data_IF_818581426022
#
_entry.id   IF_818581426022
#
_cell.length_a   1.000
_cell.length_b   1.000
_cell.length_c   1.000
_cell.angle_alpha   90.00
_cell.angle_beta   90.00
_cell.angle_gamma   90.00
#
_symmetry.space_group_name_H-M   'P 1'
#
loop_
_entity.id
_entity.type
_entity.pdbx_description
1 polymer ?
#
# COMPACT_ATOMS: atom_id res chain seq x y z
N UNK A 1 -68.17 5.29 -4.88
CA UNK A 1 -68.14 6.60 -4.17
C UNK A 1 -66.50 7.26 -3.80
N UNK A 2 -66.51 8.61 -4.74
CA UNK A 2 -65.73 9.48 -4.06
C UNK A 2 -64.21 8.91 -4.35
N UNK A 3 -63.23 9.06 -5.21
CA UNK A 3 -62.80 10.64 -5.56
C UNK A 3 -61.36 10.79 -4.58
N UNK A 4 -60.61 11.37 -5.00
CA UNK A 4 -59.61 12.80 -4.41
C UNK A 4 -58.34 12.97 -5.53
N UNK A 5 -58.48 13.04 -6.45
CA UNK A 5 -57.36 13.76 -7.31
C UNK A 5 -57.25 14.95 -6.99
N UNK A 6 -55.70 15.40 -6.15
CA UNK A 6 -55.31 16.93 -5.78
C UNK A 6 -54.58 17.50 -6.99
N UNK A 7 -55.70 18.51 -7.68
CA UNK A 7 -55.45 18.87 -8.32
C UNK A 7 -54.19 20.43 -7.39
N UNK A 8 -53.09 20.27 -7.62
CA UNK A 8 -51.93 21.31 -7.77
C UNK A 8 -52.26 22.44 -9.46
N UNK A 9 -52.37 23.96 -8.98
CA UNK A 9 -52.34 24.54 -10.29
C UNK A 9 -50.71 24.90 -10.35
N UNK A 10 -49.75 23.52 -11.14
CA UNK A 10 -48.78 24.28 -11.78
C UNK A 10 -48.78 25.57 -12.20
N UNK A 11 -48.88 27.12 -11.88
CA UNK A 11 -48.69 27.97 -12.59
C UNK A 11 -47.20 28.16 -13.28
N UNK A 12 -46.64 27.26 -14.21
CA UNK A 12 -45.73 27.40 -15.04
C UNK A 12 -45.04 29.12 -15.75
N UNK A 13 -44.37 29.49 -14.77
CA UNK A 13 -43.89 30.80 -14.66
C UNK A 13 -43.13 30.37 -16.51
N UNK A 14 -43.66 31.07 -17.13
CA UNK A 14 -43.12 31.10 -19.05
C UNK A 14 -41.41 31.64 -18.46
N UNK A 15 -40.52 30.81 -18.51
CA UNK A 15 -38.78 31.10 -18.06
C UNK A 15 -38.79 31.52 -19.85
N UNK A 16 -38.87 33.05 -20.55
CA UNK A 16 -39.19 33.18 -21.51
C UNK A 16 -37.28 33.60 -21.52
N UNK A 17 -36.38 32.63 -21.90
CA UNK A 17 -35.10 33.06 -21.82
C UNK A 17 -34.69 34.18 -23.32
N UNK A 18 -34.99 35.19 -22.59
CA UNK A 18 -34.63 36.38 -23.86
C UNK A 18 -34.34 36.20 -24.95
N UNK A 19 -34.43 35.22 -26.01
CA UNK A 19 -33.72 35.06 -27.62
C UNK A 19 -34.60 35.69 -28.54
N UNK A 20 -35.33 36.48 -28.31
CA UNK A 20 -36.59 37.51 -29.23
C UNK A 20 -36.67 39.17 -28.22
N UNK A 21 -35.71 40.12 -27.69
CA UNK A 21 -35.43 40.66 -27.20
C UNK A 21 -33.77 41.36 -28.31
N UNK A 22 -34.13 41.86 -29.37
CA UNK A 22 -32.60 42.63 -30.24
C UNK A 22 -31.98 44.37 -29.17
N UNK A 23 -32.61 44.56 -28.58
CA UNK A 23 -32.43 45.57 -27.87
C UNK A 23 -32.96 46.23 -26.40
N UNK A 24 -32.71 44.91 -25.67
CA UNK A 24 -32.09 45.01 -24.10
C UNK A 24 -30.91 45.15 -23.62
N UNK A 25 -31.03 46.17 -23.56
CA UNK A 25 -29.15 46.55 -22.95
C UNK A 25 -28.87 45.69 -21.34
N UNK A 26 -27.72 44.38 -21.82
CA UNK A 26 -27.65 43.35 -20.89
C UNK A 26 -27.23 43.54 -19.45
N UNK A 27 -27.10 44.81 -19.64
CA UNK A 27 -26.74 45.76 -17.88
C UNK A 27 -27.82 46.28 -17.38
N UNK A 28 -28.78 45.59 -17.34
CA UNK A 28 -29.50 45.69 -16.19
C UNK A 28 -29.92 44.76 -15.20
N UNK A 29 -28.96 45.29 -14.27
CA UNK A 29 -28.96 44.87 -12.54
C UNK A 29 -30.48 44.44 -12.58
N UNK A 30 -30.96 43.78 -12.19
CA UNK A 30 -32.15 43.09 -11.80
C UNK A 30 -32.58 43.84 -10.74
N UNK A 31 -33.66 44.62 -10.36
CA UNK A 31 -34.12 45.59 -8.89
C UNK A 31 -34.12 44.24 -7.77
N UNK A 32 -33.63 45.03 -7.05
CA UNK A 32 -33.01 44.21 -5.08
C UNK A 32 -34.45 43.83 -5.14
N UNK A 33 -34.53 42.36 -4.80
CA UNK A 33 -35.55 41.94 -4.66
C UNK A 33 -36.59 40.50 -5.26
N UNK A 34 -36.18 40.27 -7.06
CA UNK A 34 -36.43 39.59 -7.47
C UNK A 34 -36.11 38.13 -7.51
N UNK A 35 -34.91 37.81 -6.16
CA UNK A 35 -34.65 36.57 -6.08
C UNK A 35 -35.08 35.80 -5.27
N UNK A 36 -36.39 35.54 -5.38
CA UNK A 36 -36.91 34.60 -4.15
C UNK A 36 -37.03 33.52 -4.52
N UNK A 37 -35.54 32.80 -4.76
CA UNK A 37 -35.76 31.26 -4.77
C UNK A 37 -34.34 30.91 -4.26
N UNK A 38 -33.22 31.74 -4.16
CA UNK A 38 -32.36 31.21 -3.50
C UNK A 38 -32.21 31.52 -1.72
N UNK A 39 -32.28 30.70 -1.08
CA UNK A 39 -32.30 30.58 0.43
C UNK A 39 -31.19 31.09 1.03
N UNK A 40 -30.16 31.29 0.31
CA UNK A 40 -28.87 31.99 1.10
C UNK A 40 -28.63 33.15 0.61
N UNK A 41 -28.96 33.85 -0.42
CA UNK A 41 -29.04 35.01 -0.84
C UNK A 41 -27.50 35.25 -1.55
N UNK A 42 -26.48 34.60 -1.55
CA UNK A 42 -25.13 35.03 -2.16
C UNK A 42 -24.81 35.01 -3.21
N UNK A 43 -25.68 34.22 -4.05
CA UNK A 43 -25.57 34.01 -5.72
C UNK A 43 -25.66 36.09 -6.38
N UNK A 44 -24.41 36.36 -6.50
CA UNK A 44 -24.25 37.35 -7.62
C UNK A 44 -24.74 36.97 -9.06
N UNK A 45 -25.92 37.52 -9.38
CA UNK A 45 -25.84 37.36 -11.02
C UNK A 45 -25.05 38.13 -11.94
N UNK A 46 -23.99 36.99 -12.42
CA UNK A 46 -23.02 37.63 -13.18
C UNK A 46 -23.52 38.70 -14.76
N UNK A 47 -22.92 39.99 -15.21
CA UNK A 47 -23.31 40.21 -16.36
C UNK A 47 -22.69 39.24 -16.87
N UNK A 48 -23.12 39.44 -18.09
CA UNK A 48 -22.46 39.00 -19.78
C UNK A 48 -21.02 40.09 -20.33
N UNK A 49 -20.46 41.30 -19.80
CA UNK A 49 -19.54 41.63 -19.49
C UNK A 49 -18.49 41.05 -18.51
N UNK A 50 -18.82 40.49 -17.64
CA UNK A 50 -18.03 39.98 -16.16
C UNK A 50 -17.73 38.72 -16.53
N UNK A 51 -19.08 37.88 -17.36
CA UNK A 51 -18.14 36.65 -17.63
C UNK A 51 -17.43 36.67 -18.80
N UNK A 52 -17.30 37.80 -19.56
CA UNK A 52 -16.40 38.07 -20.52
C UNK A 52 -14.97 38.07 -20.15
N UNK A 53 -14.53 38.79 -18.87
CA UNK A 53 -14.13 39.29 -17.95
C UNK A 53 -12.94 38.49 -17.38
N UNK A 54 -14.16 37.23 -16.72
CA UNK A 54 -13.66 35.77 -16.33
C UNK A 54 -13.47 34.84 -17.16
N UNK A 55 -13.99 34.85 -18.29
CA UNK A 55 -13.62 33.80 -19.50
C UNK A 55 -12.36 33.73 -19.20
N UNK A 56 -11.37 35.00 -19.66
CA UNK A 56 -9.70 35.08 -19.54
C UNK A 56 -9.06 34.46 -18.02
N UNK A 57 -9.86 34.26 -16.93
CA UNK A 57 -9.43 33.68 -16.06
C UNK A 57 -9.75 32.22 -15.99
N UNK A 58 -11.12 32.15 -16.46
CA UNK A 58 -10.91 30.54 -16.14
C UNK A 58 -10.80 29.66 -17.19
N UNK A 59 -10.70 30.75 -18.61
CA UNK A 59 -9.95 29.67 -19.70
C UNK A 59 -8.50 29.19 -20.00
N UNK A 60 -7.54 30.04 -19.02
CA UNK A 60 -6.48 29.43 -18.39
C UNK A 60 -6.53 27.54 -18.81
N UNK A 61 -7.02 26.93 -18.90
CA UNK A 61 -7.44 25.01 -18.88
C UNK A 61 -6.18 24.95 -19.85
N UNK A 62 -5.72 25.50 -21.23
CA UNK A 62 -4.16 25.32 -21.45
C UNK A 62 -3.12 25.60 -20.28
N UNK A 63 -2.83 26.26 -19.67
CA UNK A 63 -1.90 26.59 -18.71
C UNK A 63 -2.33 25.40 -17.47
N UNK A 64 -3.09 25.25 -17.24
CA UNK A 64 -3.32 23.93 -16.50
C UNK A 64 -2.75 22.62 -16.57
N UNK A 65 -2.45 22.65 -17.98
CA UNK A 65 -2.23 21.22 -18.60
C UNK A 65 -0.60 21.47 -18.97
N UNK A 66 0.15 22.76 -18.49
CA UNK A 66 1.27 22.93 -19.06
C UNK A 66 1.73 21.90 -17.95
N UNK A 67 2.88 21.23 -18.55
CA UNK A 67 3.04 19.82 -17.86
C UNK A 67 4.39 21.11 -16.41
N UNK A 68 4.07 21.05 -15.30
CA UNK A 68 5.32 21.76 -14.65
C UNK A 68 6.90 20.94 -14.89
N UNK A 69 7.34 22.41 -15.51
CA UNK A 69 8.72 22.33 -15.47
C UNK A 69 9.56 21.59 -13.99
N UNK A 70 10.38 20.59 -14.26
CA UNK A 70 10.76 20.19 -12.97
C UNK A 70 12.67 21.16 -12.61
N UNK A 71 11.97 21.36 -11.12
CA UNK A 71 12.61 22.29 -10.71
C UNK A 71 14.66 21.84 -10.64
N UNK A 72 14.76 20.89 -11.13
CA UNK A 72 16.01 20.02 -10.75
C UNK A 72 15.78 19.50 -12.78
N UNK A 73 16.81 19.39 -13.31
CA UNK A 73 17.26 18.55 -14.70
C UNK A 73 16.92 17.51 -14.29
N UNK A 74 17.00 16.23 -15.36
CA UNK A 74 17.06 14.85 -14.76
C UNK A 74 19.11 14.99 -15.79
N UNK A 75 19.38 14.00 -14.82
CA UNK A 75 20.75 13.82 -15.21
C UNK A 75 21.01 13.54 -16.72
N UNK A 76 21.64 13.84 -17.37
CA UNK A 76 22.22 13.80 -18.52
C UNK A 76 22.88 11.93 -18.70
N UNK A 77 22.59 11.08 -19.67
CA UNK A 77 23.31 9.72 -19.28
C UNK A 77 23.79 10.41 -21.24
N UNK A 78 23.38 10.91 -21.58
CA UNK A 78 24.33 11.21 -23.09
C UNK A 78 25.57 11.60 -22.84
N UNK A 79 26.47 10.08 -23.89
CA UNK A 79 27.78 10.20 -24.49
C UNK A 79 28.52 11.54 -24.77
N UNK A 80 28.66 12.15 -24.38
CA UNK A 80 29.63 13.74 -25.07
C UNK A 80 30.28 13.89 -25.62
N UNK A 81 30.44 12.43 -26.24
CA UNK A 81 31.29 12.05 -27.35
C UNK A 81 32.82 12.44 -27.15
N UNK A 82 33.13 13.12 -25.86
CA UNK A 82 34.44 13.39 -25.83
C UNK A 82 35.72 12.69 -25.05
N UNK A 83 35.25 11.78 -25.60
CA UNK A 83 36.20 10.12 -24.85
C UNK A 83 37.24 10.18 -25.77
N UNK A 84 38.59 10.01 -25.29
CA UNK A 84 40.17 9.63 -26.14
C UNK A 84 39.66 8.14 -27.27
N UNK A 85 38.82 7.33 -26.60
CA UNK A 85 38.35 6.54 -27.53
C UNK A 85 36.95 5.70 -27.30
N UNK A 86 35.78 6.58 -28.21
CA UNK A 86 34.59 7.07 -28.27
C UNK A 86 33.72 5.63 -28.45
N UNK A 87 34.38 4.63 -27.49
CA UNK A 87 33.46 3.33 -28.16
C UNK A 87 32.37 3.44 -26.97
N UNK A 88 31.89 3.89 -26.48
CA UNK A 88 30.27 3.76 -25.53
C UNK A 88 29.32 4.26 -26.35
N UNK A 89 28.06 3.53 -26.23
CA UNK A 89 27.00 3.89 -26.78
C UNK A 89 26.65 5.75 -26.66
N UNK A 90 25.23 5.49 -27.15
CA UNK A 90 24.76 6.94 -27.16
C UNK A 90 24.69 7.19 -25.57
N UNK A 91 24.24 6.45 -25.11
CA UNK A 91 23.84 6.57 -23.52
C UNK A 91 24.80 5.41 -22.62
N UNK A 92 25.19 6.17 -21.68
CA UNK A 92 26.34 5.72 -21.05
C UNK A 92 25.80 4.69 -19.72
N UNK A 93 25.07 5.29 -19.30
CA UNK A 93 24.33 4.21 -18.31
C UNK A 93 22.89 3.80 -18.75
N UNK A 94 22.60 3.01 -18.78
CA UNK A 94 21.45 2.07 -18.94
C UNK A 94 20.72 1.81 -17.26
N UNK A 95 19.76 2.35 -16.95
CA UNK A 95 18.84 2.28 -15.56
C UNK A 95 17.84 1.08 -16.25
N UNK A 96 18.19 -0.04 -15.15
CA UNK A 96 17.13 -1.17 -15.79
C UNK A 96 16.49 -1.48 -14.09
N UNK A 97 15.41 -2.04 -13.69
CA UNK A 97 14.88 -2.33 -12.46
C UNK A 97 14.79 -4.18 -12.73
N UNK A 98 15.89 -4.70 -11.67
CA UNK A 98 16.45 -5.97 -11.04
C UNK A 98 14.65 -6.18 -10.13
N UNK A 99 14.00 -7.04 -10.34
CA UNK A 99 13.09 -8.16 -9.81
C UNK A 99 13.87 -8.97 -8.77
N UNK A 100 13.65 -8.80 -7.36
CA UNK A 100 14.03 -9.79 -6.16
C UNK A 100 12.87 -10.47 -5.79
N UNK A 101 12.59 -11.51 -5.76
CA UNK A 101 11.71 -12.23 -4.35
C UNK A 101 12.26 -12.62 -3.59
N UNK A 102 11.20 -12.04 -2.97
CA UNK A 102 11.59 -12.86 -1.45
C UNK A 102 10.57 -13.41 -0.87
N UNK A 103 10.98 -14.78 0.17
CA UNK A 103 10.10 -15.58 0.80
C UNK A 103 9.82 -15.26 1.93
N UNK A 104 9.41 -14.98 2.83
CA UNK A 104 8.54 -14.44 4.46
C UNK A 104 8.00 -15.51 5.55
N UNK A 105 8.99 -16.63 5.96
CA UNK A 105 8.16 -17.39 7.24
C UNK A 105 8.03 -16.80 8.00
N UNK A 106 6.30 -16.85 8.38
CA UNK A 106 6.39 -16.59 10.41
C UNK A 106 7.10 -17.73 10.89
N UNK A 107 7.79 -18.97 10.83
CA UNK A 107 8.25 -19.91 11.65
C UNK A 107 9.52 -19.93 11.58
N UNK A 108 10.42 -18.46 11.25
CA UNK A 108 12.04 -18.42 11.27
C UNK A 108 11.97 -16.98 12.23
N UNK A 109 10.46 -16.99 13.36
CA UNK A 109 10.49 -15.74 14.16
C UNK A 109 11.16 -16.38 15.06
N UNK A 110 11.53 -15.30 16.14
CA UNK A 110 12.31 -15.52 17.19
C UNK A 110 10.93 -15.78 18.20
N UNK A 111 10.14 -16.35 18.81
CA UNK A 111 9.47 -16.60 19.50
C UNK A 111 9.12 -16.02 20.86
N UNK A 112 10.12 -15.99 21.56
CA UNK A 112 10.44 -15.24 22.51
C UNK A 112 9.96 -13.83 22.50
N UNK A 113 10.43 -12.79 21.29
CA UNK A 113 9.72 -11.37 20.97
C UNK A 113 8.80 -11.68 19.89
N UNK A 114 8.38 -12.68 19.59
CA UNK A 114 7.21 -12.28 18.44
C UNK A 114 6.35 -13.23 18.77
N UNK A 115 5.71 -13.54 19.60
CA UNK A 115 4.93 -15.13 20.26
C UNK A 115 3.35 -14.95 19.19
N UNK A 116 3.13 -14.43 19.24
CA UNK A 116 2.11 -13.90 18.14
C UNK A 116 2.46 -14.09 16.55
N UNK A 117 2.27 -15.27 15.49
CA UNK A 117 2.29 -15.09 14.57
C UNK A 117 1.93 -14.02 13.51
N UNK A 118 1.24 -13.42 13.74
CA UNK A 118 0.53 -12.29 12.72
C UNK A 118 1.15 -10.88 13.29
N UNK A 119 1.86 -10.78 14.33
CA UNK A 119 3.26 -10.09 14.22
C UNK A 119 4.19 -10.34 14.74
N UNK A 120 5.12 -9.71 13.37
CA UNK A 120 6.51 -9.56 13.67
C UNK A 120 7.32 -8.96 12.69
N UNK A 121 8.60 -8.50 13.03
CA UNK A 121 9.82 -7.39 12.29
C UNK A 121 11.21 -8.74 11.30
N UNK A 122 10.56 -8.29 10.06
CA UNK A 122 11.64 -9.03 9.26
C UNK A 122 12.90 -7.76 9.34
N UNK A 123 14.12 -8.42 9.40
CA UNK A 123 15.28 -7.53 8.94
C UNK A 123 16.33 -8.11 7.94
N UNK A 124 16.85 -6.78 7.59
CA UNK A 124 17.70 -6.74 6.35
C UNK A 124 19.16 -6.59 6.77
N UNK A 125 19.82 -7.54 6.14
CA UNK A 125 21.67 -7.65 6.10
C UNK A 125 21.65 -7.33 7.95
N UNK A 126 21.61 -7.92 8.59
CA UNK A 126 21.44 -8.29 9.74
C UNK A 126 23.25 -8.01 10.54
N UNK A 127 23.15 -6.65 11.31
CA UNK A 127 24.75 -6.68 11.24
C UNK A 127 24.94 -7.53 12.87
N UNK A 128 25.84 -7.75 12.83
CA UNK A 128 26.51 -9.49 13.23
C UNK A 128 25.94 -10.86 13.81
N UNK A 129 26.61 -11.67 14.14
CA UNK A 129 26.05 -12.57 15.42
C UNK A 129 26.15 -12.21 16.88
N UNK A 130 25.16 -12.17 17.52
CA UNK A 130 24.82 -11.98 18.90
C UNK A 130 26.57 -12.50 19.67
N UNK A 131 26.80 -11.43 19.69
CA UNK A 131 28.20 -12.22 21.42
C UNK A 131 27.64 -11.87 22.01
N UNK A 132 27.26 -13.03 22.61
CA UNK A 132 26.51 -13.23 24.43
C UNK A 132 27.64 -12.68 24.98
N UNK A 133 28.20 -11.64 26.09
CA UNK A 133 29.02 -11.69 27.02
C UNK A 133 28.70 -12.60 28.44
N UNK A 134 29.03 -13.75 28.66
CA UNK A 134 28.89 -14.17 29.78
C UNK A 134 29.91 -13.94 30.70
N UNK A 135 28.62 -13.72 31.72
CA UNK A 135 29.55 -13.47 33.04
C UNK A 135 30.67 -15.03 33.33
N UNK A 136 31.82 -14.50 33.89
CA UNK A 136 33.23 -15.23 33.91
C UNK A 136 33.78 -15.23 32.47
N UNK A 137 34.05 -14.47 31.20
CA UNK A 137 34.83 -14.16 30.79
C UNK A 137 34.73 -15.03 29.28
N UNK A 138 34.31 -16.09 28.98
CA UNK A 138 33.97 -17.44 28.47
C UNK A 138 32.90 -17.03 27.49
N UNK A 139 33.02 -16.78 26.18
CA UNK A 139 31.95 -16.46 24.81
C UNK A 139 31.61 -17.94 25.16
N UNK A 140 30.39 -17.55 25.09
CA UNK A 140 29.41 -18.87 24.87
C UNK A 140 28.34 -18.09 24.03
N UNK A 141 28.67 -18.39 22.81
CA UNK A 141 27.73 -18.31 21.56
C UNK A 141 26.56 -19.53 21.47
N UNK A 142 25.44 -18.70 22.45
CA UNK A 142 23.84 -19.78 22.17
C UNK A 142 23.47 -19.89 20.46
N UNK A 143 23.42 -21.36 20.29
CA UNK A 143 22.83 -21.81 18.44
C UNK A 143 21.83 -20.87 18.56
N UNK A 144 21.55 -19.89 17.93
CA UNK A 144 20.13 -19.05 17.85
C UNK A 144 20.24 -19.78 16.20
N UNK A 145 19.08 -20.39 15.76
CA UNK A 145 19.03 -20.64 14.26
C UNK A 145 19.09 -20.09 13.13
N UNK A 146 19.16 -18.31 13.47
CA UNK A 146 19.21 -17.31 12.55
C UNK A 146 20.97 -15.95 13.52
N UNK A 147 21.08 -15.84 12.17
CA UNK A 147 21.87 -14.60 12.26
C UNK A 147 21.56 -13.39 12.41
N UNK A 148 22.60 -12.99 13.38
CA UNK A 148 21.87 -11.39 13.54
C UNK A 148 21.49 -11.22 15.04
N UNK A 149 20.74 -9.77 15.56
CA UNK A 149 20.27 -8.89 16.51
C UNK A 149 18.77 -9.63 16.65
N UNK A 150 18.08 -10.96 17.13
CA UNK A 150 16.97 -11.21 16.81
C UNK A 150 15.85 -11.01 15.81
N UNK A 151 15.87 -11.96 15.29
CA UNK A 151 14.64 -12.04 14.10
C UNK A 151 15.39 -12.58 13.11
N UNK A 152 13.32 -12.82 12.39
CA UNK A 152 13.49 -13.54 10.75
C UNK A 152 14.73 -12.56 9.95
N UNK A 153 15.53 -13.15 9.39
CA UNK A 153 17.21 -11.96 8.65
C UNK A 153 16.96 -12.59 7.00
N UNK A 154 17.16 -11.29 6.34
CA UNK A 154 17.43 -11.97 4.56
C UNK A 154 18.19 -10.93 4.84
N UNK A 155 19.64 -11.98 4.49
CA UNK A 155 21.00 -11.61 4.21
C UNK A 155 21.52 -10.84 3.10
N UNK A 156 20.79 -9.93 2.71
CA UNK A 156 20.82 -8.57 1.60
C UNK A 156 19.99 -7.59 1.89
N UNK A 157 20.68 -6.52 1.94
CA UNK A 157 19.87 -4.94 2.00
C UNK A 157 19.34 -4.54 0.43
N UNK A 158 18.07 -3.86 0.30
CA UNK A 158 17.92 -3.57 -0.53
C UNK A 158 17.76 -1.96 -0.31
N UNK A 159 18.31 -1.37 -2.05
CA UNK A 159 18.50 0.65 -1.93
C UNK A 159 18.30 0.68 -3.07
N UNK A 160 17.65 2.19 -3.59
CA UNK A 160 17.29 2.30 -4.72
C UNK A 160 15.94 1.61 -4.80
N UNK A 161 15.13 1.39 -4.02
CA UNK A 161 14.33 0.03 -3.91
C UNK A 161 13.02 1.51 -4.98
N UNK A 162 12.51 0.55 -6.27
CA UNK A 162 11.54 1.31 -7.23
C UNK A 162 10.09 0.41 -6.84
N UNK A 163 9.68 -0.06 -6.43
CA UNK A 163 8.80 -0.62 -6.38
C UNK A 163 8.67 -1.87 -4.93
N UNK A 164 7.75 -2.23 -4.27
CA UNK A 164 7.21 -3.60 -3.62
C UNK A 164 6.04 -4.05 -3.74
N UNK A 165 5.85 -5.34 -4.75
CA UNK A 165 4.52 -6.03 -4.57
C UNK A 165 4.52 -7.60 -3.36
N UNK A 166 3.47 -7.44 -2.71
CA UNK A 166 2.83 -9.08 -2.53
C UNK A 166 2.30 -9.85 -3.89
N UNK A 167 3.26 -11.01 -4.16
CA UNK A 167 2.80 -11.96 -5.00
C UNK A 167 2.32 -12.79 -4.11
N UNK A 168 2.62 -13.90 -3.39
CA UNK A 168 1.70 -14.78 -2.68
C UNK A 168 1.19 -14.29 -1.42
N UNK A 169 0.21 -14.93 -0.82
CA UNK A 169 0.09 -15.41 0.38
C UNK A 169 -0.71 -16.69 0.99
N UNK A 170 0.21 -16.97 2.08
CA UNK A 170 -0.77 -18.12 2.79
C UNK A 170 -1.37 -18.03 4.20
N UNK A 171 -2.54 -18.10 5.16
CA UNK A 171 -2.79 -17.78 5.67
C UNK A 171 -3.22 -18.98 6.70
N UNK A 172 -3.23 -19.20 7.77
CA UNK A 172 -4.19 -19.88 8.79
C UNK A 172 -5.59 -19.65 8.68
N UNK A 173 -6.50 -20.85 8.58
CA UNK A 173 -7.72 -20.76 8.95
C UNK A 173 -8.72 -20.12 9.99
N UNK A 174 -7.73 -20.75 11.15
CA UNK A 174 -8.32 -21.21 12.34
C UNK A 174 -7.06 -19.70 13.30
N UNK A 175 -7.50 -19.09 14.33
CA UNK A 175 -7.04 -18.29 15.08
C UNK A 175 -7.01 -18.55 16.95
N UNK A 176 -8.10 -19.58 17.45
CA UNK A 176 -8.29 -20.02 18.24
C UNK A 176 -8.03 -21.43 19.02
N UNK A 177 -7.40 -21.36 19.93
CA UNK A 177 -7.39 -23.14 20.41
C UNK A 177 -7.93 -23.02 21.93
N UNK A 178 -8.20 -24.32 22.27
CA UNK A 178 -9.51 -24.46 23.33
C UNK A 178 -8.83 -25.72 23.67
N UNK A 179 -9.24 -26.20 25.21
CA UNK A 179 -8.72 -26.93 26.10
C UNK A 179 -9.79 -27.83 26.23
N UNK A 180 -9.46 -29.23 25.81
CA UNK A 180 -10.15 -29.76 25.28
C UNK A 180 -9.98 -31.32 27.25
N UNK A 181 -10.73 -32.40 27.45
CA UNK A 181 -10.28 -33.72 28.22
C UNK A 181 -9.21 -34.44 27.70
N UNK A 182 -8.74 -34.17 26.34
CA UNK A 182 -7.57 -34.98 25.96
C UNK A 182 -6.68 -33.66 25.47
N UNK A 183 -6.47 -33.13 25.96
CA UNK A 183 -5.95 -31.74 25.71
C UNK A 183 -6.21 -30.50 25.03
N UNK A 184 -5.05 -29.71 24.62
CA UNK A 184 -5.22 -28.23 23.85
C UNK A 184 -5.44 -28.96 22.25
N UNK A 185 -6.17 -28.07 21.60
CA UNK A 185 -6.38 -28.29 20.50
C UNK A 185 -7.05 -26.92 19.45
N UNK A 186 -7.17 -26.96 18.09
CA UNK A 186 -7.58 -26.07 17.09
C UNK A 186 -9.08 -25.96 17.38
N UNK A 187 -9.68 -24.87 17.61
CA UNK A 187 -11.48 -24.58 17.68
C UNK A 187 -11.46 -24.91 15.91
N UNK A 188 -12.47 -25.34 16.05
CA UNK A 188 -12.61 -26.11 14.88
C UNK A 188 -14.12 -25.49 14.32
N UNK A 189 -14.69 -25.34 15.25
CA UNK A 189 -15.83 -24.58 15.88
C UNK A 189 -15.59 -22.86 15.61
N UNK A 190 -14.51 -22.16 15.98
CA UNK A 190 -14.54 -20.86 16.23
C UNK A 190 -14.57 -20.20 14.72
N UNK A 191 -14.94 -18.63 14.46
CA UNK A 191 -15.05 -17.98 13.30
C UNK A 191 -13.31 -18.02 12.60
N UNK A 192 -13.38 -18.52 10.79
CA UNK A 192 -12.48 -18.67 10.74
C UNK A 192 -11.70 -17.43 10.15
N UNK A 193 -10.70 -16.80 9.53
CA UNK A 193 -10.14 -15.77 9.05
C UNK A 193 -11.08 -15.46 7.65
N UNK A 194 -11.04 -17.30 7.16
CA UNK A 194 -11.74 -16.52 5.98
C UNK A 194 -12.74 -16.10 6.00
N UNK A 195 -13.70 -16.47 6.63
CA UNK A 195 -14.82 -16.00 7.18
C UNK A 195 -14.95 -14.56 7.44
N UNK A 196 -13.97 -14.15 7.48
CA UNK A 196 -14.28 -12.47 7.54
C UNK A 196 -14.31 -11.89 5.63
N UNK A 197 -14.56 -10.71 5.70
CA UNK A 197 -14.52 -10.11 4.66
C UNK A 197 -13.40 -9.78 4.04
N UNK A 198 -12.20 -9.51 4.80
CA UNK A 198 -10.85 -9.36 4.24
C UNK A 198 -9.74 -9.28 5.12
N UNK A 199 -8.71 -9.63 5.13
CA UNK A 199 -7.76 -9.26 5.78
C UNK A 199 -7.28 -8.38 5.48
N UNK A 200 -6.60 -7.63 6.50
CA UNK A 200 -5.69 -6.22 6.50
C UNK A 200 -4.40 -6.77 7.10
N UNK A 201 -3.68 -6.74 5.61
CA UNK A 201 -2.55 -6.83 5.18
C UNK A 201 -1.72 -4.89 6.00
N UNK A 202 -0.63 -4.88 6.75
CA UNK A 202 -0.05 -3.46 7.40
C UNK A 202 1.50 -3.63 7.24
N UNK A 203 2.06 -3.59 6.49
CA UNK A 203 3.47 -3.36 6.67
C UNK A 203 4.03 -1.56 6.77
N UNK A 204 4.73 -1.33 7.79
CA UNK A 204 4.78 0.21 8.54
C UNK A 204 5.64 0.41 7.46
N UNK A 205 6.56 -0.16 7.27
CA UNK A 205 8.06 0.64 6.15
C UNK A 205 7.37 0.68 4.92
N UNK A 206 5.78 0.20 4.46
CA UNK A 206 5.54 0.72 3.50
C UNK A 206 4.47 1.18 3.41
N UNK A 207 3.89 2.03 3.89
CA UNK A 207 2.68 2.22 4.17
C UNK A 207 1.90 3.07 2.57
N UNK A 208 0.87 2.44 2.12
CA UNK A 208 0.51 3.11 0.78
C UNK A 208 -0.58 4.39 1.44
N UNK A 209 -0.10 5.38 0.76
CA UNK A 209 -1.07 6.70 0.40
C UNK A 209 -2.10 6.40 -0.41
N UNK A 210 -2.24 5.40 -1.19
CA UNK A 210 -3.41 4.97 -2.27
C UNK A 210 -4.32 4.41 -1.91
N UNK A 211 -4.16 3.88 -0.71
CA UNK A 211 -5.65 3.30 -0.04
C UNK A 211 -6.20 4.28 0.72
N UNK A 212 -7.47 4.36 -0.47
CA UNK A 212 -8.88 5.01 0.13
C UNK A 212 -9.48 4.03 1.29
N UNK A 213 -9.65 4.10 2.52
CA UNK A 213 -10.36 3.70 3.47
C UNK A 213 -11.19 4.39 4.23
N UNK A 214 -12.59 4.36 4.37
CA UNK A 214 -13.47 4.99 5.11
C UNK A 214 -13.29 5.00 6.34
N UNK A 215 -12.67 3.66 6.88
CA UNK A 215 -12.56 3.55 7.89
C UNK A 215 -11.14 4.05 8.43
N UNK A 216 -10.81 3.99 10.12
CA UNK A 216 -9.16 5.04 10.54
C UNK A 216 -8.19 4.38 9.95
N UNK A 217 -8.54 3.19 9.62
CA UNK A 217 -7.30 2.16 9.15
C UNK A 217 -6.48 2.59 7.55
N UNK A 218 -5.76 3.55 7.54
CA UNK A 218 -5.10 4.28 6.88
C UNK A 218 -3.91 3.59 6.49
N UNK A 219 -3.09 2.74 7.29
CA UNK A 219 -2.01 1.61 7.52
C UNK A 219 -2.28 0.78 6.63
N UNK A 220 -2.64 0.25 5.71
CA UNK A 220 -2.69 -0.72 5.04
C UNK A 220 -1.95 -1.07 4.01
N UNK A 221 -0.91 -1.63 4.20
CA UNK A 221 -0.01 -2.09 2.79
C UNK A 221 -1.29 -3.12 1.82
N UNK A 222 -1.88 -3.46 2.00
CA UNK A 222 -2.78 -4.60 1.02
C UNK A 222 -4.05 -4.96 1.47
N UNK A 223 -5.44 -5.39 0.69
CA UNK A 223 -5.97 -6.23 1.54
C UNK A 223 -5.87 -7.36 0.81
N UNK A 224 -6.48 -8.48 1.53
CA UNK A 224 -6.30 -10.14 1.60
C UNK A 224 -7.54 -10.35 1.36
N UNK A 225 -7.99 -10.77 0.02
CA UNK A 225 -9.17 -11.80 -0.16
C UNK A 225 -9.39 -12.97 0.48
N UNK A 226 -9.78 -14.23 0.97
CA UNK A 226 -9.67 -15.61 1.07
C UNK A 226 -10.08 -15.90 -0.44
N UNK A 227 -9.32 -16.99 -1.06
CA UNK A 227 -9.15 -17.48 -2.01
C UNK A 227 -9.23 -19.11 -1.72
N UNK A 228 -8.69 -20.13 -2.42
CA UNK A 228 -8.85 -21.68 -2.26
C UNK A 228 -8.10 -21.79 -0.96
N UNK A 229 -9.29 -22.71 -0.36
CA UNK A 229 -8.53 -23.27 1.22
C UNK A 229 -7.77 -24.74 0.59
N UNK A 230 -6.43 -25.06 1.45
CA UNK A 230 -5.89 -26.27 1.48
C UNK A 230 -6.35 -27.08 2.32
N UNK A 231 -6.70 -28.27 2.43
CA UNK A 231 -7.19 -28.59 3.49
C UNK A 231 -8.09 -27.76 4.59
N UNK A 232 -8.06 -28.05 6.07
CA UNK A 232 -8.57 -27.54 7.12
C UNK A 232 -7.91 -26.19 8.15
N UNK A 233 -7.03 -25.96 7.43
CA UNK A 233 -5.92 -25.83 8.04
C UNK A 233 -5.16 -24.28 7.53
N UNK A 234 -5.42 -24.31 6.34
CA UNK A 234 -4.92 -22.99 5.46
C UNK A 234 -5.64 -22.36 3.99
N UNK A 235 -5.44 -21.00 4.29
CA UNK A 235 -5.94 -20.96 2.45
C UNK A 235 -4.84 -19.67 1.96
N UNK A 236 -5.14 -20.11 0.45
CA UNK A 236 -4.18 -19.13 -0.19
C UNK A 236 -4.88 -17.65 -0.60
N UNK A 237 -4.55 -16.45 0.13
CA UNK A 237 -5.19 -15.55 0.29
C UNK A 237 -4.87 -14.45 -1.74
N UNK A 238 -5.67 -14.13 -1.73
CA UNK A 238 -5.30 -12.84 -3.24
C UNK A 238 -5.29 -11.28 -2.70
N UNK A 239 -4.03 -11.35 -3.36
CA UNK A 239 -3.98 -9.54 -2.64
C UNK A 239 -4.24 -8.69 -3.32
N UNK A 240 -4.78 -7.75 -2.86
CA UNK A 240 -5.62 -6.19 -3.48
C UNK A 240 -4.71 -5.35 -3.10
N UNK A 241 -4.75 -4.16 -4.31
CA UNK A 241 -3.88 -3.14 -3.53
C UNK A 241 -2.76 -2.63 -2.87
N UNK A 242 -2.21 -4.36 -3.34
CA UNK A 242 -0.81 -4.53 -2.30
C UNK A 242 0.83 -4.10 -3.18
N UNK A 243 0.63 -3.14 -3.29
CA UNK A 243 2.05 -2.41 -4.37
C UNK A 243 2.15 -1.22 -3.66
N UNK A 244 3.76 -0.81 -3.58
CA UNK A 244 4.38 0.55 -3.13
C UNK A 244 5.34 0.90 -4.71
N UNK A 245 4.86 1.55 -4.81
CA UNK A 245 5.55 2.79 -5.69
C UNK A 245 6.51 3.62 -4.95
N UNK A 246 7.79 3.59 -5.52
CA UNK A 246 8.51 5.15 -5.11
C UNK A 246 8.79 6.29 -6.19
N UNK A 247 8.56 7.10 -5.86
CA UNK A 247 8.91 8.16 -6.74
C UNK A 247 10.37 8.08 -7.38
N UNK A 248 10.72 8.11 -8.71
CA UNK A 248 12.51 8.22 -9.01
C UNK A 248 13.16 9.44 -8.29
N UNK A 249 12.88 10.13 -7.93
CA UNK A 249 13.58 11.52 -6.94
C UNK A 249 13.90 10.97 -5.62
N UNK A 250 12.92 9.70 -5.54
CA UNK A 250 13.32 8.91 -3.68
C UNK A 250 12.95 7.70 -3.60
N UNK A 251 13.94 7.06 -4.39
CA UNK A 251 13.87 5.79 -4.09
C UNK A 251 13.90 5.08 -3.07
N UNK A 252 13.27 3.67 -2.18
CA UNK A 252 13.11 3.53 -1.03
C UNK A 252 14.19 2.83 -1.18
N UNK A 253 14.47 2.73 0.63
CA UNK A 253 15.36 2.06 1.11
C UNK A 253 14.71 0.45 2.35
N UNK A 254 15.28 -0.19 2.19
CA UNK A 254 14.36 -1.44 3.11
C UNK A 254 15.38 -1.84 4.00
N UNK A 255 15.42 -1.65 4.97
CA UNK A 255 16.16 -2.43 6.02
C UNK A 255 15.16 -3.24 7.41
N UNK A 256 14.05 -3.08 7.13
CA UNK A 256 13.36 -4.01 7.93
C UNK A 256 11.83 -3.51 7.31
N UNK A 257 10.80 -4.68 7.92
CA UNK A 257 9.73 -4.85 7.40
C UNK A 257 8.93 -5.32 8.86
N UNK A 258 7.77 -4.82 9.61
CA UNK A 258 6.95 -5.05 10.33
C UNK A 258 5.70 -5.10 9.87
N UNK A 259 5.48 -6.82 9.60
CA UNK A 259 3.98 -7.43 9.36
C UNK A 259 3.42 -6.70 10.57
N UNK A 260 2.05 -7.10 10.15
CA UNK A 260 0.94 -6.60 11.18
C UNK A 260 -0.20 -7.57 10.03
N UNK A 261 -0.76 -8.68 10.39
CA UNK A 261 -2.32 -9.21 10.01
C UNK A 261 -3.53 -9.03 11.18
N UNK A 262 -4.47 -7.78 10.29
CA UNK A 262 -5.75 -7.33 10.85
C UNK A 262 -6.89 -8.09 10.40
N UNK A 263 -8.14 -7.44 10.98
CA UNK A 263 -9.62 -8.24 10.92
C UNK A 263 -10.16 -7.14 9.62
N UNK A 264 -11.11 -7.55 8.93
CA UNK A 264 -11.70 -6.52 8.46
C UNK A 264 -12.23 -5.05 9.46
N UNK A 265 -12.41 -5.14 10.72
CA UNK A 265 -12.24 -3.65 11.67
C UNK A 265 -10.63 -3.48 11.97
N UNK A 266 -9.56 -4.02 11.74
CA UNK A 266 -8.50 -3.12 11.76
C UNK A 266 -8.00 -3.95 13.36
N UNK A 267 -8.39 -4.79 14.23
CA UNK A 267 -8.35 -5.54 15.58
C UNK A 267 -7.25 -6.79 14.43
N UNK A 268 -6.20 -6.60 15.48
CA UNK A 268 -4.55 -7.40 14.99
C UNK A 268 -5.30 -8.82 15.33
N UNK A 269 -5.15 -9.85 14.65
CA UNK A 269 -5.28 -11.11 14.68
C UNK A 269 -4.40 -11.65 15.91
N UNK A 270 -4.72 -12.45 16.82
CA UNK A 270 -4.24 -13.11 18.06
C UNK A 270 -4.42 -14.82 17.99
N UNK A 271 -4.13 -15.49 18.50
CA UNK A 271 -3.80 -16.67 19.07
C UNK A 271 -2.99 -16.75 20.83
N UNK A 272 -4.30 -16.75 21.28
CA UNK A 272 -4.78 -16.85 22.94
C UNK A 272 -4.05 -18.33 23.00
N UNK A 273 -3.22 -17.83 24.65
CA UNK A 273 -3.28 -19.42 25.02
C UNK A 273 -1.38 -19.97 24.43
N UNK A 274 -1.06 -19.26 23.69
CA UNK A 274 0.46 -19.25 22.88
C UNK A 274 1.95 -19.24 24.56
N UNK A 275 2.59 -20.19 24.52
CA UNK A 275 3.60 -20.39 25.20
C UNK A 275 5.21 -20.85 24.60
N UNK A 276 5.91 -19.59 24.42
CA UNK A 276 7.32 -19.51 23.88
C UNK A 276 8.02 -21.16 24.70
N UNK A 277 7.45 -20.99 26.01
CA UNK A 277 8.48 -22.39 27.03
C UNK A 277 7.87 -23.67 26.33
N UNK A 278 6.56 -23.85 25.24
CA UNK A 278 6.81 -25.11 25.26
C UNK A 278 7.28 -25.84 24.33
N UNK A 279 8.50 -27.16 24.86
CA UNK A 279 9.27 -27.43 23.60
C UNK A 279 8.94 -28.57 22.41
N UNK A 280 7.77 -29.07 22.46
CA UNK A 280 6.78 -30.28 21.86
C UNK A 280 6.32 -29.39 21.01
N UNK A 281 6.74 -29.81 19.29
CA UNK A 281 6.46 -29.48 18.33
C UNK A 281 5.03 -29.50 17.75
N UNK A 282 4.44 -30.45 18.38
CA UNK A 282 2.68 -30.74 18.06
C UNK A 282 1.60 -29.94 18.81
N UNK A 283 2.75 -29.49 20.51
CA UNK A 283 1.32 -29.01 21.07
C UNK A 283 0.90 -27.51 20.39
N UNK A 284 -0.21 -27.11 20.24
CA UNK A 284 -1.11 -25.96 19.77
C UNK A 284 -0.61 -24.78 20.00
N UNK A 285 -0.37 -24.85 21.57
CA UNK A 285 0.30 -23.73 22.21
C UNK A 285 1.38 -23.23 22.13
N UNK A 286 2.36 -24.14 21.40
CA UNK A 286 3.52 -23.86 20.90
C UNK A 286 3.69 -23.10 20.06
N UNK A 287 4.10 -21.90 19.57
CA UNK A 287 4.31 -20.57 19.05
C UNK A 287 4.78 -21.02 17.15
N UNK A 288 5.53 -21.94 17.33
CA UNK A 288 6.17 -22.49 16.57
C UNK A 288 4.98 -24.02 15.34
N UNK A 289 4.27 -24.06 16.19
CA UNK A 289 2.64 -25.35 15.68
C UNK A 289 2.48 -24.91 14.19
N UNK A 290 2.21 -25.61 13.46
CA UNK A 290 2.43 -25.76 12.00
C UNK A 290 0.99 -24.95 11.47
N UNK A 291 0.14 -25.22 12.28
CA UNK A 291 -1.25 -24.59 11.82
C UNK A 291 -1.46 -22.91 12.09
N UNK A 292 -0.49 -22.72 12.80
CA UNK A 292 -0.34 -21.03 13.38
C UNK A 292 0.94 -20.16 11.98
N UNK A 293 1.16 -20.68 11.19
CA UNK A 293 1.49 -20.05 10.67
C UNK A 293 1.32 -19.70 9.56
N UNK A 294 1.89 -18.45 8.67
CA UNK A 294 1.64 -17.88 7.82
C UNK A 294 3.04 -17.51 7.01
N UNK A 295 2.44 -17.50 5.63
CA UNK A 295 3.89 -17.42 4.55
C UNK A 295 3.44 -16.34 3.50
N UNK A 296 4.62 -15.31 3.43
CA UNK A 296 4.39 -14.11 1.94
C UNK A 296 5.62 -14.10 1.25
N UNK A 297 5.62 -13.88 0.08
CA UNK A 297 6.25 -13.56 -0.91
C UNK A 297 5.86 -12.31 -1.45
N UNK A 298 7.06 -11.29 -1.54
CA UNK A 298 7.26 -10.05 -2.11
C UNK A 298 7.67 -10.02 -3.20
N UNK A 299 8.04 -9.04 -4.00
CA UNK A 299 8.69 -8.77 -4.79
C UNK A 299 9.24 -7.59 -4.68
N UNK A 300 10.53 -7.19 -4.74
CA UNK A 300 11.20 -6.15 -4.59
C UNK A 300 11.89 -5.79 -6.14
N UNK A 301 11.07 -4.50 -6.80
CA UNK A 301 12.28 -3.95 -7.95
C UNK A 301 12.96 -2.85 -7.35
N UNK A 302 14.34 -3.05 -7.71
CA UNK A 302 15.10 -2.44 -7.61
C UNK A 302 15.78 -1.80 -8.56
N UNK A 303 16.29 -0.49 -9.11
CA UNK A 303 17.03 0.15 -9.60
C UNK A 303 18.10 -0.05 -10.04
N UNK A 304 18.83 -0.55 -10.91
CA UNK A 304 20.36 -0.68 -10.85
C UNK A 304 20.93 -0.33 -11.95
N UNK A 305 22.01 0.61 -11.81
CA UNK A 305 22.70 0.98 -12.83
C UNK A 305 23.80 0.50 -13.61
N UNK A 306 23.59 0.08 -15.11
CA UNK A 306 24.18 -1.16 -15.98
C UNK A 306 25.54 -0.13 -16.45
N UNK A 307 26.74 0.00 -16.82
CA UNK A 307 27.43 0.51 -18.19
C UNK A 307 26.16 -0.14 -19.28
N UNK A 308 26.41 0.59 -20.01
CA UNK A 308 25.61 0.35 -21.28
C UNK A 308 26.45 -0.46 -22.22
N UNK A 309 26.79 -1.63 -22.65
CA UNK A 309 27.64 -2.65 -23.48
C UNK A 309 27.26 -2.55 -25.05
N UNK A 310 26.33 -1.65 -25.23
CA UNK A 310 26.31 -1.10 -26.69
C UNK A 310 27.11 -0.34 -27.82
N UNK A 311 28.33 -0.79 -27.88
CA UNK A 311 29.31 -0.22 -28.31
C UNK A 311 28.94 0.10 -29.63
N UNK A 312 28.83 1.62 -30.09
CA UNK A 312 29.16 1.67 -31.49
C UNK A 312 30.45 0.75 -32.22
N UNK A 313 30.18 -0.25 -32.58
CA UNK A 313 31.10 -0.84 -33.57
C UNK A 313 30.90 -0.29 -34.50
N UNK A 314 31.10 0.78 -35.39
CA UNK A 314 30.67 1.13 -36.98
C UNK A 314 31.56 -0.11 -37.61
N UNK A 315 30.52 -0.99 -38.52
CA UNK A 315 31.34 -1.88 -39.58
C UNK A 315 32.02 -0.21 -40.23
N UNK A 316 33.26 0.23 -40.33
CA UNK A 316 33.72 0.90 -41.59
C UNK A 316 33.83 -0.25 -42.69
#
# INVERSE_FOLDING_TARGET
>A
MYSNISNFPIQGGINNNNFNRSNMPSNMIPPQGWNSGNPNGNFKPQTTNQQMLERERWFNFNKSFTPNKPLIPPIDYSNSGNLLHDNVGIDVLDEHIVEYRIMIDSMDRDINRFTNPFKYTVYFDPTSNKTLTSNNGKLISEPTRFKGQNGPSILRKFRNVKYVKLDNIVLPQHTDIIETSMGWEIDSSSQTINDDRFTILSIKELDNTQTFATNSHSDAFGVIIAGKCFGNNYFKGNPYNSQKYFKNSSLGKIDKLTIEFKDSFGKLYNIDGLDPNITYEDDVRNPLHKSHQNHLSLIIGVVESQINTNTKFEQS
#
